data_IF_330182143999
#
_entry.id   IF_330182143999
#
_cell.length_a   1.000
_cell.length_b   1.000
_cell.length_c   1.000
_cell.angle_alpha   90.00
_cell.angle_beta   90.00
_cell.angle_gamma   90.00
#
_symmetry.space_group_name_H-M   'P 1'
#
loop_
_entity.id
_entity.type
_entity.pdbx_description
1 polymer ?
#
# COMPACT_ATOMS: atom_id res chain seq x y z
N UNK A 1 73.60 -25.33 52.28
CA UNK A 1 73.84 -26.51 51.22
C UNK A 1 72.44 -26.07 51.12
N UNK A 2 71.80 -25.75 49.71
CA UNK A 2 70.49 -25.84 49.09
C UNK A 2 69.10 -25.18 49.49
N UNK A 3 68.52 -24.56 48.66
CA UNK A 3 67.40 -24.55 48.50
C UNK A 3 66.23 -23.49 49.69
N UNK A 4 65.58 -22.72 48.72
CA UNK A 4 64.71 -22.40 47.72
C UNK A 4 63.97 -20.94 48.26
N UNK A 5 63.94 -20.21 46.91
CA UNK A 5 63.21 -19.05 45.93
C UNK A 5 62.25 -18.54 47.61
N UNK A 6 62.00 -17.28 46.93
CA UNK A 6 60.37 -16.87 47.04
C UNK A 6 60.64 -15.66 46.26
N UNK A 7 60.35 -15.05 44.71
CA UNK A 7 60.18 -14.03 44.10
C UNK A 7 59.15 -13.29 44.34
N UNK A 8 58.97 -11.88 44.48
CA UNK A 8 58.16 -11.15 44.94
C UNK A 8 58.17 -10.34 43.68
N UNK A 9 57.60 -10.29 42.61
CA UNK A 9 57.31 -9.28 41.05
C UNK A 9 55.99 -8.55 41.23
N UNK A 10 56.58 -7.03 41.40
CA UNK A 10 55.52 -6.07 41.26
C UNK A 10 55.39 -5.38 39.82
N UNK A 11 54.12 -5.98 39.62
CA UNK A 11 53.19 -5.55 38.63
C UNK A 11 52.89 -3.89 38.88
N UNK A 12 53.58 -3.27 37.67
CA UNK A 12 52.50 -1.99 37.71
C UNK A 12 52.00 -2.00 36.78
N UNK A 13 50.07 -1.96 37.19
CA UNK A 13 49.05 -1.98 36.33
C UNK A 13 48.60 -0.51 36.05
N UNK A 14 49.17 -0.09 34.41
CA UNK A 14 48.50 1.37 34.26
C UNK A 14 47.00 1.06 34.25
N UNK A 15 46.35 1.70 34.62
CA UNK A 15 44.66 1.84 34.55
C UNK A 15 44.31 3.10 33.62
N UNK A 16 43.91 2.59 32.01
CA UNK A 16 43.82 3.62 30.99
C UNK A 16 42.20 3.44 31.09
N UNK A 17 41.20 4.17 31.65
CA UNK A 17 39.95 4.63 31.91
C UNK A 17 39.51 4.93 30.46
N UNK A 18 39.28 4.13 29.65
CA UNK A 18 38.28 4.81 28.15
C UNK A 18 36.98 5.27 29.02
N UNK A 19 36.65 6.09 29.61
CA UNK A 19 35.08 6.97 29.37
C UNK A 19 34.59 6.16 28.05
N UNK A 20 33.99 5.30 27.72
CA UNK A 20 32.94 4.53 26.91
C UNK A 20 31.86 5.44 26.93
N UNK A 21 31.61 6.32 26.47
CA UNK A 21 29.84 7.13 26.22
C UNK A 21 29.28 6.67 25.70
N UNK A 22 28.46 5.72 26.07
CA UNK A 22 27.39 5.17 25.40
C UNK A 22 26.06 6.38 25.30
N UNK A 23 26.31 7.40 24.68
CA UNK A 23 25.31 8.01 24.19
C UNK A 23 24.10 7.18 23.64
N UNK A 24 23.19 6.66 24.00
CA UNK A 24 22.01 5.59 23.91
C UNK A 24 21.72 6.72 22.67
N UNK A 25 21.43 6.70 21.38
CA UNK A 25 21.53 7.62 20.06
C UNK A 25 19.67 6.94 20.62
N UNK A 26 18.83 7.55 21.05
CA UNK A 26 17.32 7.52 21.05
C UNK A 26 16.59 7.69 19.31
N UNK A 27 16.20 6.95 19.49
CA UNK A 27 15.39 6.52 18.11
C UNK A 27 14.76 7.98 17.87
N UNK A 28 15.31 8.39 16.27
CA UNK A 28 14.84 10.12 15.93
C UNK A 28 13.61 9.69 16.27
N UNK A 29 12.71 10.68 16.74
CA UNK A 29 10.89 10.96 16.90
C UNK A 29 11.18 12.51 15.63
N UNK A 30 10.75 12.01 14.22
CA UNK A 30 10.52 13.12 12.96
C UNK A 30 8.98 13.40 13.23
N UNK A 31 8.44 14.92 13.91
CA UNK A 31 6.79 14.70 13.55
C UNK A 31 7.07 15.77 12.34
N UNK A 32 5.84 14.88 11.50
CA UNK A 32 5.39 15.09 10.21
C UNK A 32 4.20 16.09 9.61
N UNK A 33 4.71 17.21 10.28
CA UNK A 33 3.05 18.08 10.11
C UNK A 33 2.53 18.40 8.79
N UNK A 34 3.49 18.80 7.74
CA UNK A 34 3.14 18.63 6.57
C UNK A 34 1.89 17.13 6.39
N UNK A 35 2.35 16.33 6.89
CA UNK A 35 1.05 15.44 6.75
C UNK A 35 -0.27 15.45 7.33
N UNK A 36 -0.01 16.70 8.03
CA UNK A 36 -1.66 16.69 8.58
C UNK A 36 -2.72 17.09 8.03
N UNK A 37 -2.34 17.70 6.67
CA UNK A 37 -3.43 17.89 5.61
C UNK A 37 -4.00 16.63 5.04
N UNK A 38 -3.71 15.32 4.91
CA UNK A 38 -4.09 14.12 4.54
C UNK A 38 -5.16 13.74 5.52
N UNK A 39 -5.34 14.01 6.76
CA UNK A 39 -6.51 14.18 7.49
C UNK A 39 -7.59 14.99 7.12
N UNK A 40 -6.97 16.51 7.33
CA UNK A 40 -7.55 17.14 6.84
C UNK A 40 -8.64 17.59 5.82
N UNK A 41 -8.06 17.19 4.33
CA UNK A 41 -8.66 17.29 3.27
C UNK A 41 -9.32 16.21 3.25
N UNK A 42 -9.71 14.75 3.91
CA UNK A 42 -10.34 14.23 4.13
C UNK A 42 -11.83 14.34 5.34
N UNK A 43 -11.43 15.33 5.95
CA UNK A 43 -12.31 15.74 7.05
C UNK A 43 -12.22 15.22 8.11
N UNK A 44 -11.29 14.23 8.54
CA UNK A 44 -11.05 13.67 10.18
C UNK A 44 -9.89 14.10 10.55
N UNK A 45 -10.07 14.14 12.19
CA UNK A 45 -8.95 14.35 12.94
C UNK A 45 -8.52 12.94 13.22
N UNK A 46 -6.63 12.76 13.53
CA UNK A 46 -6.43 11.70 13.81
C UNK A 46 -5.18 11.77 14.01
N UNK A 47 -4.26 10.66 13.88
CA UNK A 47 -2.75 10.56 14.67
C UNK A 47 -2.44 9.67 13.87
N UNK A 48 -0.73 9.66 13.32
CA UNK A 48 -0.13 8.49 12.45
C UNK A 48 1.01 8.58 12.94
N UNK A 49 1.57 7.15 13.33
CA UNK A 49 2.64 7.09 13.86
C UNK A 49 3.54 5.57 13.09
N UNK A 50 4.59 5.87 12.45
CA UNK A 50 5.72 5.08 11.48
C UNK A 50 6.68 5.01 12.37
N UNK A 51 7.19 3.94 12.47
CA UNK A 51 8.78 3.45 13.10
C UNK A 51 9.48 2.51 11.84
N UNK A 52 10.30 3.07 11.37
CA UNK A 52 11.21 3.13 10.54
C UNK A 52 12.61 2.22 11.09
N UNK A 53 12.24 1.06 11.27
CA UNK A 53 12.99 -0.12 12.13
C UNK A 53 14.79 0.08 11.78
N UNK A 54 14.88 0.26 10.39
CA UNK A 54 16.28 0.32 9.86
C UNK A 54 16.90 1.34 10.45
N UNK A 55 16.00 2.73 9.96
CA UNK A 55 16.57 3.53 10.38
C UNK A 55 16.69 4.31 12.34
N UNK A 56 16.42 3.76 12.85
CA UNK A 56 16.00 3.66 14.06
C UNK A 56 15.14 5.16 13.82
N UNK A 57 14.22 5.12 13.40
CA UNK A 57 13.48 6.35 13.24
C UNK A 57 11.90 6.51 13.48
N UNK A 58 11.62 7.12 13.82
CA UNK A 58 9.49 7.37 14.61
C UNK A 58 9.21 8.73 13.20
N UNK A 59 8.31 8.30 12.59
CA UNK A 59 7.39 9.56 12.03
C UNK A 59 5.89 10.00 12.60
N UNK A 60 5.92 10.50 13.20
CA UNK A 60 4.56 10.67 14.15
C UNK A 60 3.78 12.29 13.01
N UNK A 61 2.48 11.94 13.07
CA UNK A 61 1.40 12.95 12.72
C UNK A 61 0.44 13.31 14.02
N UNK A 62 0.69 14.63 14.75
CA UNK A 62 -0.01 14.37 16.42
C UNK A 62 0.78 13.60 17.01
N UNK A 63 1.99 14.11 18.00
CA UNK A 63 2.46 13.33 18.84
C UNK A 63 1.64 13.44 20.33
N UNK A 64 0.88 14.38 20.08
CA UNK A 64 0.07 14.22 22.10
C UNK A 64 -1.14 13.38 21.87
N UNK A 65 -1.55 13.42 20.15
CA UNK A 65 -2.90 12.55 19.90
C UNK A 65 -2.10 10.89 20.20
N UNK A 66 -1.21 10.65 19.28
CA UNK A 66 -0.27 9.41 19.20
C UNK A 66 0.03 8.51 20.68
N UNK A 67 -0.14 9.36 21.69
CA UNK A 67 0.21 9.44 22.65
C UNK A 67 -0.66 8.74 23.86
N UNK A 68 -1.69 8.82 23.25
CA UNK A 68 -3.33 8.57 24.28
C UNK A 68 -3.40 7.16 24.11
N UNK A 69 -3.60 6.72 24.95
CA UNK A 69 -4.07 4.92 25.60
C UNK A 69 -5.51 5.28 25.17
N UNK A 70 -5.94 4.26 24.48
CA UNK A 70 -7.28 4.11 23.87
C UNK A 70 -7.71 2.94 24.16
N UNK A 71 -9.16 1.90 23.79
CA UNK A 71 -9.69 1.26 23.68
C UNK A 71 -8.61 0.05 22.50
N UNK A 72 -8.39 -1.01 22.33
CA UNK A 72 -7.37 -1.35 20.94
C UNK A 72 -8.81 -1.99 20.50
N UNK A 73 -9.59 -1.79 20.85
CA UNK A 73 -10.87 -2.79 20.31
C UNK A 73 -10.37 -4.41 19.61
N UNK A 74 -10.48 -4.08 17.94
CA UNK A 74 -10.69 -5.38 17.12
C UNK A 74 -9.19 -5.17 16.85
N UNK A 75 -7.93 -4.19 17.02
CA UNK A 75 -6.41 -4.90 17.28
C UNK A 75 -5.78 -6.11 17.61
N UNK A 76 -6.66 -5.57 19.07
CA UNK A 76 -6.35 -6.79 19.57
C UNK A 76 -6.74 -8.24 19.57
N UNK A 77 -7.21 -8.19 18.31
CA UNK A 77 -7.19 -9.35 17.60
C UNK A 77 -5.82 -10.05 17.46
N UNK A 78 -4.80 -9.19 17.14
CA UNK A 78 -3.62 -9.64 16.79
C UNK A 78 -2.40 -10.39 17.78
N UNK A 79 -2.70 -9.81 19.57
CA UNK A 79 -2.11 -10.43 20.33
C UNK A 79 -3.23 -11.61 21.02
N UNK A 80 -5.01 -11.97 21.02
CA UNK A 80 -5.48 -12.63 21.04
C UNK A 80 -5.03 -14.31 20.33
N UNK A 81 -4.72 -13.84 18.90
CA UNK A 81 -4.11 -15.08 18.05
C UNK A 81 -2.85 -15.75 18.38
N UNK A 82 -1.97 -14.38 18.82
CA UNK A 82 -0.81 -15.14 19.08
C UNK A 82 -0.92 -16.17 20.22
N UNK A 83 -1.94 -15.99 21.82
CA UNK A 83 -2.15 -15.83 22.63
C UNK A 83 -2.69 -17.45 22.67
N UNK A 84 -3.32 -17.80 21.62
CA UNK A 84 -4.96 -18.42 21.92
C UNK A 84 -3.95 -19.74 20.90
N UNK A 85 -2.93 -19.57 20.02
CA UNK A 85 -1.94 -20.39 19.12
C UNK A 85 -1.13 -20.93 20.52
N UNK A 86 -0.57 -19.98 20.81
CA UNK A 86 1.10 -20.35 22.01
C UNK A 86 0.43 -21.26 22.88
N UNK A 87 -0.81 -20.81 23.56
CA UNK A 87 -1.28 -22.09 24.74
C UNK A 87 -2.12 -22.92 24.47
N UNK A 88 -2.01 -23.33 23.14
CA UNK A 88 -2.74 -24.39 22.65
C UNK A 88 -4.71 -24.21 23.08
N UNK A 89 -4.54 -22.95 23.49
CA UNK A 89 -6.61 -22.78 23.74
C UNK A 89 -7.29 -23.22 21.83
N UNK A 90 -6.46 -23.06 20.79
CA UNK A 90 -7.10 -22.89 19.49
C UNK A 90 -5.24 -24.01 18.82
N UNK A 91 -6.16 -25.02 18.55
CA UNK A 91 -5.41 -26.31 18.00
C UNK A 91 -4.48 -25.92 16.76
N UNK A 92 -5.08 -25.00 16.17
CA UNK A 92 -4.37 -25.08 14.24
C UNK A 92 -5.48 -23.69 13.97
N UNK A 93 -5.11 -23.35 12.54
CA UNK A 93 -6.04 -22.27 11.71
C UNK A 93 -7.21 -22.57 11.04
N UNK A 94 -7.09 -24.10 11.61
CA UNK A 94 -8.47 -25.21 10.98
C UNK A 94 -9.01 -25.43 11.87
N UNK A 95 -9.13 -25.40 13.53
CA UNK A 95 -10.07 -25.25 14.00
C UNK A 95 -11.22 -24.64 14.33
N UNK A 96 -12.52 -24.88 13.90
CA UNK A 96 -14.08 -24.72 13.88
C UNK A 96 -14.14 -23.67 15.50
N UNK A 97 -14.48 -22.46 15.73
CA UNK A 97 -14.71 -22.40 16.76
C UNK A 97 -16.31 -21.82 17.10
N UNK A 98 -17.08 -22.47 17.75
CA UNK A 98 -18.40 -21.68 18.16
C UNK A 98 -18.60 -20.57 18.29
N UNK A 99 -19.71 -20.19 17.68
CA UNK A 99 -20.23 -18.37 17.47
C UNK A 99 -20.68 -18.08 19.04
N UNK A 100 -21.63 -19.19 19.47
CA UNK A 100 -22.54 -19.09 20.85
C UNK A 100 -24.37 -18.96 20.41
N UNK A 101 -24.79 -18.70 18.92
CA UNK A 101 -25.83 -18.95 18.69
C UNK A 101 -26.95 -18.04 18.71
N UNK A 102 -25.96 -17.14 19.34
CA UNK A 102 -26.84 -15.58 19.71
C UNK A 102 -27.20 -14.87 18.43
N UNK A 103 -28.00 -13.99 17.90
CA UNK A 103 -27.90 -13.21 17.10
C UNK A 103 -26.60 -12.36 17.18
N UNK A 104 -26.30 -11.59 16.33
CA UNK A 104 -25.25 -10.70 16.24
C UNK A 104 -25.22 -9.32 15.58
N UNK A 105 -25.06 -8.42 15.80
CA UNK A 105 -24.68 -7.33 14.91
C UNK A 105 -24.17 -7.03 13.06
N UNK A 106 -23.78 -8.12 12.77
CA UNK A 106 -23.71 -8.32 11.92
C UNK A 106 -24.21 -9.92 11.42
N UNK A 107 -24.40 -10.37 10.65
CA UNK A 107 -25.05 -11.28 9.92
C UNK A 107 -23.96 -12.38 9.72
N UNK A 108 -22.61 -11.62 8.99
CA UNK A 108 -22.11 -12.29 8.73
C UNK A 108 -20.92 -12.99 10.03
N UNK A 109 -21.72 -12.97 11.53
CA UNK A 109 -20.96 -13.00 12.41
C UNK A 109 -21.56 -14.44 13.06
N UNK A 110 -22.83 -15.00 12.63
CA UNK A 110 -23.69 -15.60 12.76
C UNK A 110 -22.95 -17.49 12.34
N UNK A 111 -22.05 -17.66 12.28
CA UNK A 111 -22.03 -19.10 11.69
C UNK A 111 -19.90 -18.95 13.08
N UNK A 112 -20.08 -21.03 13.02
CA UNK A 112 -18.39 -21.08 13.56
C UNK A 112 -18.03 -20.81 12.21
N UNK A 113 -16.90 -20.32 12.94
CA UNK A 113 -15.46 -20.33 12.22
C UNK A 113 -14.21 -20.42 12.59
N UNK A 114 -13.12 -20.48 11.96
CA UNK A 114 -11.88 -20.29 12.85
C UNK A 114 -11.30 -19.30 12.37
N UNK A 115 -10.17 -19.42 13.18
CA UNK A 115 -9.56 -17.79 13.32
C UNK A 115 -9.06 -16.89 11.91
N UNK A 116 -8.61 -17.65 10.84
CA UNK A 116 -8.71 -17.08 9.42
C UNK A 116 -9.47 -16.64 8.72
N UNK A 117 -11.09 -16.71 9.03
CA UNK A 117 -11.98 -16.12 8.66
C UNK A 117 -12.57 -15.08 9.56
N UNK A 118 -12.48 -15.32 10.85
CA UNK A 118 -13.10 -14.40 12.61
C UNK A 118 -11.87 -13.20 11.81
N UNK A 119 -10.74 -13.42 12.25
CA UNK A 119 -10.01 -12.11 12.17
C UNK A 119 -10.22 -11.12 10.45
N UNK A 120 -10.90 -11.57 9.46
CA UNK A 120 -10.88 -11.01 8.23
C UNK A 120 -12.37 -10.62 8.52
N UNK A 121 -13.37 -11.55 9.19
CA UNK A 121 -14.84 -10.09 9.53
C UNK A 121 -14.74 -9.55 10.51
N UNK A 122 -13.20 -9.60 11.16
CA UNK A 122 -13.22 -8.92 12.61
C UNK A 122 -14.69 -9.51 14.10
N UNK A 123 -14.64 -11.02 13.86
CA UNK A 123 -15.78 -11.64 14.61
C UNK A 123 -15.48 -11.73 16.03
N UNK A 124 -16.07 -10.44 16.50
CA UNK A 124 -16.06 -10.33 17.83
C UNK A 124 -16.58 -11.59 18.88
N UNK A 125 -17.68 -12.60 18.45
CA UNK A 125 -18.02 -13.47 19.32
C UNK A 125 -16.88 -14.34 19.34
N UNK A 126 -15.94 -14.53 18.57
CA UNK A 126 -15.02 -15.96 18.00
C UNK A 126 -14.12 -15.53 19.25
N UNK A 127 -13.52 -14.39 19.28
CA UNK A 127 -12.47 -13.95 19.92
C UNK A 127 -12.87 -13.82 21.26
N UNK A 128 -14.29 -13.60 22.16
CA UNK A 128 -14.81 -14.27 22.97
C UNK A 128 -14.38 -15.40 23.46
N UNK A 129 -14.83 -16.32 22.72
CA UNK A 129 -14.89 -17.49 23.11
C UNK A 129 -12.95 -18.13 23.10
N UNK A 130 -12.22 -17.61 22.25
CA UNK A 130 -10.65 -17.92 22.59
C UNK A 130 -10.24 -16.69 23.94
N UNK A 131 -10.53 -15.95 24.48
CA UNK A 131 -10.75 -15.32 25.39
C UNK A 131 -10.75 -15.86 26.91
N UNK A 132 -11.74 -16.74 26.55
CA UNK A 132 -12.19 -17.76 27.81
C UNK A 132 -11.72 -18.91 28.31
N UNK A 133 -11.71 -19.60 26.60
CA UNK A 133 -10.39 -20.51 26.68
C UNK A 133 -9.49 -20.32 27.19
N UNK A 134 -8.91 -19.24 27.03
CA UNK A 134 -7.39 -18.84 27.47
C UNK A 134 -7.22 -18.42 28.92
N UNK A 135 -8.18 -17.76 29.33
CA UNK A 135 -8.33 -17.67 30.76
C UNK A 135 -7.64 -16.28 31.42
N UNK A 136 -8.55 -16.18 32.46
CA UNK A 136 -7.36 -14.92 32.96
C UNK A 136 -6.02 -14.58 33.72
N UNK A 137 -5.51 -15.99 33.95
CA UNK A 137 -3.91 -16.17 34.53
C UNK A 137 -3.37 -16.06 33.26
N UNK A 138 -3.83 -17.02 32.16
CA UNK A 138 -3.04 -17.15 31.01
C UNK A 138 -2.94 -15.99 30.20
N UNK A 139 -3.81 -15.63 29.92
CA UNK A 139 -4.31 -13.90 29.43
C UNK A 139 -3.36 -12.50 29.88
N UNK A 140 -3.33 -12.40 31.05
CA UNK A 140 -2.27 -11.51 31.88
C UNK A 140 -0.76 -11.94 31.73
N UNK A 141 -0.78 -13.09 31.53
CA UNK A 141 1.36 -13.61 31.47
C UNK A 141 1.26 -13.50 30.29
N UNK A 142 0.88 -13.63 29.21
CA UNK A 142 1.33 -12.93 27.76
C UNK A 142 0.31 -11.16 27.77
N UNK A 143 -0.40 -10.90 28.23
CA UNK A 143 -0.39 -9.59 27.90
C UNK A 143 0.61 -8.40 28.74
N UNK A 144 1.34 -8.83 29.63
CA UNK A 144 2.60 -8.36 30.79
C UNK A 144 3.92 -8.99 29.64
N UNK A 145 3.61 -9.99 29.65
CA UNK A 145 4.90 -10.21 28.56
C UNK A 145 5.30 -9.93 26.97
N UNK A 146 3.88 -9.59 27.03
CA UNK A 146 4.02 -8.58 25.47
C UNK A 146 4.04 -6.84 25.65
N UNK A 147 4.33 -6.35 27.24
CA UNK A 147 3.81 -4.89 27.52
C UNK A 147 2.82 -4.72 26.58
N UNK A 148 2.12 -4.77 26.37
CA UNK A 148 0.66 -4.36 25.74
C UNK A 148 -0.21 -3.70 26.63
N UNK A 149 -0.18 -2.31 26.02
CA UNK A 149 -0.39 -1.03 26.44
C UNK A 149 -0.38 -0.84 28.28
N UNK A 150 -1.64 -0.97 28.93
CA UNK A 150 -1.44 -0.37 30.11
C UNK A 150 -1.84 -1.40 30.78
N UNK A 151 -1.91 -2.97 30.57
CA UNK A 151 -1.78 -4.64 30.81
C UNK A 151 -3.05 -4.42 31.60
N UNK A 152 -3.84 -3.93 31.53
CA UNK A 152 -5.31 -4.39 32.22
C UNK A 152 -6.27 -4.98 31.50
N UNK A 153 -6.70 -6.52 32.32
CA UNK A 153 -7.73 -7.03 31.78
C UNK A 153 -9.06 -6.33 32.52
N UNK A 154 -9.10 -6.04 33.61
CA UNK A 154 -10.71 -5.97 34.97
C UNK A 154 -10.87 -7.32 35.19
N UNK A 155 -11.94 -7.05 35.19
CA UNK A 155 -12.90 -8.64 35.34
C UNK A 155 -13.77 -9.30 34.24
N UNK A 156 -13.73 -8.60 33.45
CA UNK A 156 -14.54 -9.68 32.12
C UNK A 156 -14.09 -9.90 30.93
N UNK A 157 -13.41 -11.31 31.20
CA UNK A 157 -12.02 -11.97 30.47
C UNK A 157 -12.37 -11.54 28.67
N UNK A 158 -13.63 -11.39 28.40
CA UNK A 158 -14.30 -11.48 26.96
C UNK A 158 -14.39 -10.04 26.25
N UNK A 159 -14.41 -9.14 27.21
CA UNK A 159 -14.69 -7.35 27.57
C UNK A 159 -13.55 -6.58 27.23
N UNK A 160 -12.76 -7.13 28.15
CA UNK A 160 -11.55 -5.71 28.57
C UNK A 160 -10.52 -5.05 26.97
N UNK A 161 -10.71 -5.33 25.96
CA UNK A 161 -10.27 -4.74 24.59
C UNK A 161 -11.15 -4.31 23.90
N UNK A 162 -12.63 -4.30 24.79
CA UNK A 162 -13.89 -3.22 23.92
C UNK A 162 -13.88 -2.58 24.75
N UNK A 163 -14.36 -2.58 25.76
CA UNK A 163 -14.82 -2.26 26.98
C UNK A 163 -13.93 -1.46 28.43
N UNK A 164 -12.49 -1.72 28.00
CA UNK A 164 -11.52 -1.68 28.86
C UNK A 164 -11.70 -2.41 30.13
N UNK A 165 -10.59 -2.44 31.11
CA UNK A 165 -9.65 -1.37 31.14
C UNK A 165 -8.45 -0.98 30.29
N UNK A 166 -8.08 -2.29 29.25
CA UNK A 166 -7.47 -2.44 28.30
C UNK A 166 -7.37 -1.21 27.39
N UNK A 167 -6.32 -0.36 27.88
CA UNK A 167 -5.65 0.56 26.52
C UNK A 167 -4.25 0.93 26.28
N UNK A 168 -4.28 1.35 24.97
CA UNK A 168 -2.80 1.17 24.15
C UNK A 168 -2.74 2.29 23.50
N UNK A 169 -1.82 3.36 23.30
CA UNK A 169 -1.31 4.40 22.42
C UNK A 169 -1.08 3.88 21.21
N UNK A 170 -1.22 4.90 20.04
CA UNK A 170 -0.25 4.40 18.42
C UNK A 170 0.98 4.13 18.73
N UNK A 171 1.61 4.70 19.70
CA UNK A 171 3.14 4.61 19.71
C UNK A 171 3.23 3.41 20.20
N UNK A 172 2.49 2.90 21.05
CA UNK A 172 2.29 1.22 21.78
C UNK A 172 2.09 0.24 20.56
N UNK A 173 1.25 0.46 20.13
CA UNK A 173 0.18 -0.48 18.90
C UNK A 173 1.83 -0.65 17.39
N UNK A 174 2.05 0.69 17.32
CA UNK A 174 3.32 0.65 16.42
C UNK A 174 4.37 -0.28 16.87
N UNK A 175 4.82 0.18 18.33
CA UNK A 175 5.90 -0.95 19.19
C UNK A 175 5.79 -2.46 19.45
N UNK A 176 4.87 -2.54 19.60
CA UNK A 176 3.62 -3.76 19.36
C UNK A 176 4.09 -5.21 17.93
N UNK A 177 3.48 -3.95 17.28
CA UNK A 177 3.71 -4.74 15.63
C UNK A 177 4.98 -4.50 15.08
N UNK A 178 5.81 -4.10 15.55
CA UNK A 178 7.62 -3.83 15.24
C UNK A 178 7.68 -5.29 15.91
N UNK A 179 7.89 -5.47 17.38
CA UNK A 179 7.95 -6.47 17.57
C UNK A 179 7.78 -8.32 17.21
N UNK A 180 6.53 -8.06 16.75
CA UNK A 180 5.98 -8.73 15.87
C UNK A 180 6.80 -9.22 14.65
N UNK A 181 6.81 -8.40 13.67
CA UNK A 181 7.58 -8.36 12.21
C UNK A 181 8.97 -9.09 12.52
N UNK A 182 9.85 -8.37 13.93
CA UNK A 182 11.54 -8.97 13.82
C UNK A 182 10.94 -10.09 14.90
N UNK A 183 9.56 -10.69 15.23
CA UNK A 183 9.90 -12.35 16.04
C UNK A 183 10.67 -12.07 17.39
N UNK A 184 10.35 -10.93 18.05
CA UNK A 184 10.73 -10.55 19.05
C UNK A 184 9.88 -10.91 20.44
N UNK A 185 8.34 -10.91 20.09
CA UNK A 185 7.49 -11.82 21.40
C UNK A 185 7.71 -12.92 21.75
N UNK A 186 7.88 -13.21 22.57
CA UNK A 186 8.00 -14.57 23.74
C UNK A 186 6.74 -15.53 23.25
N UNK A 187 6.71 -16.08 21.86
CA UNK A 187 5.69 -17.47 21.94
C UNK A 187 6.66 -18.10 20.77
N UNK A 188 6.32 -19.26 20.44
CA UNK A 188 6.81 -20.31 19.58
C UNK A 188 6.86 -19.76 18.19
N UNK A 189 8.07 -20.16 17.08
CA UNK A 189 7.86 -19.80 16.03
C UNK A 189 6.62 -20.37 14.82
N UNK A 190 6.10 -21.50 15.48
CA UNK A 190 5.22 -21.81 14.62
C UNK A 190 4.35 -20.66 14.87
N UNK A 191 3.52 -20.31 16.15
CA UNK A 191 2.34 -19.25 16.63
C UNK A 191 2.76 -18.10 15.69
N UNK A 192 4.02 -17.86 15.05
CA UNK A 192 4.54 -16.66 14.52
C UNK A 192 3.32 -16.39 12.85
N UNK A 193 4.41 -17.86 12.38
CA UNK A 193 4.27 -17.50 11.04
C UNK A 193 2.24 -18.21 10.86
N UNK A 194 1.68 -18.42 11.87
CA UNK A 194 0.45 -18.66 11.70
C UNK A 194 -0.20 -17.61 11.66
N UNK A 195 -0.32 -16.22 12.79
CA UNK A 195 -0.57 -15.34 12.92
C UNK A 195 -0.40 -14.03 12.07
N UNK A 196 1.20 -14.21 11.38
CA UNK A 196 1.60 -13.38 10.34
C UNK A 196 1.00 -13.26 9.05
N UNK A 197 0.44 -14.48 8.33
CA UNK A 197 -0.35 -15.22 7.17
C UNK A 197 -1.85 -14.77 7.23
N UNK A 198 -2.57 -14.69 8.78
CA UNK A 198 -3.64 -14.38 8.87
C UNK A 198 -3.98 -12.77 8.97
N UNK A 199 -2.67 -12.02 8.74
CA UNK A 199 -2.85 -10.57 9.07
C UNK A 199 -2.54 -9.82 7.35
N UNK A 200 -1.79 -10.74 6.71
CA UNK A 200 -1.49 -9.90 5.12
C UNK A 200 -2.63 -9.56 4.48
N UNK A 201 -2.69 -8.44 4.40
CA UNK A 201 -3.49 -7.09 3.56
C UNK A 201 -3.56 -7.37 2.16
N UNK A 202 -2.21 -6.83 1.47
CA UNK A 202 -2.03 -6.20 0.29
C UNK A 202 -0.34 -6.92 0.33
N UNK A 203 -0.07 -7.70 -0.94
CA UNK A 203 1.53 -7.20 -1.46
C UNK A 203 0.84 -6.84 -3.21
N UNK A 204 2.15 -5.86 -3.09
CA UNK A 204 2.37 -5.17 -4.34
C UNK A 204 3.88 -5.21 -4.80
N UNK A 205 4.52 -5.81 -5.72
CA UNK A 205 5.74 -6.30 -6.07
C UNK A 205 6.78 -6.62 -4.56
N UNK A 206 7.37 -6.08 -4.17
CA UNK A 206 8.25 -6.49 -3.19
C UNK A 206 7.98 -6.01 -1.88
N UNK A 207 6.67 -5.25 -1.81
CA UNK A 207 6.09 -4.59 -0.55
C UNK A 207 4.87 -5.75 -0.31
N UNK A 208 5.01 -6.21 0.80
CA UNK A 208 3.96 -6.74 1.75
C UNK A 208 3.61 -6.29 2.94
N UNK A 209 1.98 -5.95 2.93
CA UNK A 209 1.39 -5.00 4.12
C UNK A 209 0.66 -6.03 5.00
N UNK A 210 1.19 -5.94 6.09
CA UNK A 210 0.20 -6.83 7.17
C UNK A 210 -0.35 -6.10 7.76
N UNK A 211 -1.68 -6.05 8.90
CA UNK A 211 -2.28 -5.05 9.19
C UNK A 211 -4.11 -5.67 9.91
N UNK A 212 -4.32 -5.02 10.95
CA UNK A 212 -5.79 -5.46 11.59
C UNK A 212 -6.15 -3.89 11.50
N UNK A 213 -7.60 -4.22 11.35
CA UNK A 213 -8.29 -3.12 11.59
C UNK A 213 -9.23 -3.08 13.05
N UNK A 214 -9.79 -1.87 13.81
CA UNK A 214 -10.35 -1.48 14.99
C UNK A 214 -11.21 -0.89 14.79
N UNK A 215 -12.67 -0.62 15.89
CA UNK A 215 -13.67 0.26 15.67
C UNK A 215 -13.73 0.02 17.55
N UNK A 216 -13.49 1.48 17.94
CA UNK A 216 -13.59 1.37 19.46
C UNK A 216 -14.78 2.29 19.85
N UNK A 217 -15.85 1.60 20.43
CA UNK A 217 -17.03 1.70 20.15
C UNK A 217 -17.64 2.90 21.59
N UNK A 218 -17.03 2.58 22.55
CA UNK A 218 -17.13 3.67 23.85
C UNK A 218 -16.82 4.68 24.29
N UNK A 219 -16.20 5.74 22.21
CA UNK A 219 -15.76 6.96 22.65
C UNK A 219 -17.09 7.91 21.75
N UNK A 220 -16.61 8.83 22.01
CA UNK A 220 -17.62 9.65 21.44
C UNK A 220 -16.90 10.99 20.68
N UNK A 221 -17.27 11.15 19.04
CA UNK A 221 -16.98 10.33 18.31
C UNK A 221 -16.52 8.78 18.27
N UNK A 222 -16.80 7.75 18.05
CA UNK A 222 -16.27 6.49 17.55
C UNK A 222 -15.19 6.34 17.46
N UNK A 223 -13.62 5.61 17.84
CA UNK A 223 -12.61 5.93 17.10
C UNK A 223 -12.06 4.58 16.15
N UNK A 224 -11.50 4.83 15.25
CA UNK A 224 -11.16 3.91 14.02
C UNK A 224 -9.62 3.93 14.18
N UNK A 225 -9.53 2.71 14.12
CA UNK A 225 -7.80 2.37 14.50
C UNK A 225 -7.52 1.24 12.95
N UNK A 226 -6.66 1.61 12.76
CA UNK A 226 -5.22 0.58 11.69
C UNK A 226 -4.25 0.43 12.19
N UNK A 227 -3.35 -0.83 12.67
CA UNK A 227 -1.98 -0.85 12.84
C UNK A 227 -1.79 -2.01 12.29
N UNK A 228 -0.38 -1.96 11.94
CA UNK A 228 0.59 -3.38 11.46
C UNK A 228 1.66 -2.75 11.08
N UNK A 229 2.59 -3.47 9.96
CA UNK A 229 3.47 -3.05 9.63
C UNK A 229 3.94 -3.68 7.92
N UNK A 230 4.36 -2.91 7.45
CA UNK A 230 5.07 -3.49 6.13
C UNK A 230 6.63 -3.75 5.89
N UNK A 231 6.69 -5.01 5.00
CA UNK A 231 8.00 -5.22 4.98
C UNK A 231 8.01 -5.43 3.72
N UNK A 232 9.36 -4.32 2.88
CA UNK A 232 9.75 -3.81 1.81
C UNK A 232 11.30 -3.69 1.56
N UNK A 233 11.94 -4.63 0.29
CA UNK A 233 13.37 -4.41 0.24
C UNK A 233 14.17 -4.73 1.15
N UNK A 234 13.29 -6.02 2.44
CA UNK A 234 14.37 -6.44 3.28
C UNK A 234 14.55 -5.24 4.68
N UNK A 235 13.17 -4.42 4.87
CA UNK A 235 13.12 -3.36 5.92
C UNK A 235 12.07 -3.61 6.04
N UNK A 236 11.59 -3.55 7.47
CA UNK A 236 10.71 -3.28 7.83
C UNK A 236 9.54 -1.80 8.61
N UNK A 237 8.59 -1.73 8.41
CA UNK A 237 8.41 -0.34 9.11
C UNK A 237 6.81 -1.49 9.58
N UNK A 238 7.05 -0.51 10.78
CA UNK A 238 5.74 -0.91 11.72
C UNK A 238 4.79 0.36 12.04
N UNK A 239 3.64 0.76 12.34
CA UNK A 239 2.73 1.62 11.72
C UNK A 239 1.27 1.48 13.16
N UNK A 240 0.41 2.83 13.18
CA UNK A 240 -0.18 2.46 13.71
C UNK A 240 -1.20 3.91 13.56
N UNK A 241 -2.53 3.62 12.95
CA UNK A 241 -3.20 4.93 12.67
C UNK A 241 -4.77 5.05 13.84
N UNK A 242 -4.98 6.10 14.05
CA UNK A 242 -6.14 6.30 14.45
C UNK A 242 -6.63 7.39 14.13
N UNK A 243 -8.23 7.57 14.01
CA UNK A 243 -9.24 8.52 13.44
C UNK A 243 -10.61 8.50 14.49
N UNK A 244 -10.89 10.20 14.64
CA UNK A 244 -12.37 10.00 14.91
C UNK A 244 -13.08 9.93 13.74
N UNK A 245 -14.38 9.08 14.22
CA UNK A 245 -15.41 9.08 12.94
C UNK A 245 -16.84 9.29 13.38
N UNK A 246 -16.88 10.58 13.16
CA UNK A 246 -17.97 11.48 13.39
C UNK A 246 -19.13 11.17 12.37
N UNK A 247 -18.33 10.71 11.40
CA UNK A 247 -19.40 10.59 9.81
C UNK A 247 -20.15 9.21 9.51
N UNK A 248 -21.08 8.97 9.12
CA UNK A 248 -21.05 7.79 8.29
C UNK A 248 -20.25 7.46 7.42
N UNK A 249 -19.45 6.41 7.25
CA UNK A 249 -18.66 6.31 5.99
C UNK A 249 -16.90 6.75 6.62
N UNK A 250 -16.93 7.28 7.62
CA UNK A 250 -15.62 7.47 8.00
C UNK A 250 -14.75 6.21 8.52
N UNK A 251 -15.45 4.99 8.86
CA UNK A 251 -15.26 4.05 9.13
C UNK A 251 -14.10 3.28 7.71
N UNK A 252 -14.64 3.74 6.36
CA UNK A 252 -13.82 3.47 4.70
C UNK A 252 -12.40 4.09 4.99
N UNK A 253 -11.90 5.32 5.83
CA UNK A 253 -11.17 6.10 5.43
C UNK A 253 -10.10 5.65 5.60
N UNK A 254 -9.60 4.58 7.34
CA UNK A 254 -8.65 4.10 7.64
C UNK A 254 -7.74 3.67 7.02
N UNK A 255 -7.94 2.69 5.95
CA UNK A 255 -6.54 2.42 4.98
C UNK A 255 -6.55 3.24 3.95
N UNK A 256 -7.27 3.97 3.43
CA UNK A 256 -6.56 4.74 2.15
C UNK A 256 -5.65 5.98 2.63
N UNK A 257 -6.22 6.41 3.67
CA UNK A 257 -5.26 7.53 4.77
C UNK A 257 -4.03 7.20 4.82
N UNK A 258 -3.78 5.78 6.04
CA UNK A 258 -2.92 5.66 6.19
C UNK A 258 -2.10 4.93 5.04
N UNK A 259 -2.34 4.30 3.84
CA UNK A 259 -1.48 4.08 2.77
C UNK A 259 -0.99 5.55 2.12
N UNK A 260 -1.83 6.46 2.15
CA UNK A 260 -1.29 7.59 1.79
C UNK A 260 -0.20 8.15 2.05
N UNK A 261 -0.53 8.68 3.78
CA UNK A 261 0.52 8.31 4.71
C UNK A 261 2.21 7.72 4.72
N UNK A 262 1.83 6.40 4.28
CA UNK A 262 2.95 5.99 3.98
C UNK A 262 3.57 5.62 2.71
N UNK A 263 2.77 6.38 1.30
CA UNK A 263 3.63 6.26 0.09
C UNK A 263 4.02 8.63 -0.16
N UNK A 264 3.50 9.15 1.41
CA UNK A 264 4.47 9.98 1.43
C UNK A 264 5.52 10.06 2.30
N UNK A 265 5.85 9.08 2.58
CA UNK A 265 6.91 8.60 3.56
C UNK A 265 7.83 7.25 2.57
N UNK A 266 7.54 7.43 2.03
CA UNK A 266 8.23 6.42 0.43
C UNK A 266 8.42 4.62 1.36
N UNK A 267 7.35 4.90 1.91
CA UNK A 267 7.12 2.95 2.50
C UNK A 267 6.45 1.95 1.52
N UNK A 268 4.99 2.90 1.68
CA UNK A 268 3.87 2.15 0.54
C UNK A 268 4.24 2.60 -0.85
N UNK A 269 4.66 1.39 -1.93
CA UNK A 269 4.16 1.83 -3.00
C UNK A 269 2.97 2.41 -4.06
N UNK A 270 3.58 3.04 -4.73
CA UNK A 270 1.94 4.02 -5.23
C UNK A 270 1.48 3.04 -5.93
N UNK A 271 0.00 3.32 -6.09
CA UNK A 271 -0.71 2.31 -7.02
C UNK A 271 -0.34 2.39 -8.04
N UNK A 272 -0.43 0.76 -8.49
CA UNK A 272 -0.29 0.76 -9.89
C UNK A 272 -1.45 1.03 -10.87
N UNK A 273 -2.07 1.36 -11.17
CA UNK A 273 -3.23 1.68 -12.42
C UNK A 273 -3.19 1.11 -13.11
N UNK A 274 -3.45 -0.30 -13.49
CA UNK A 274 -3.36 -0.84 -14.78
C UNK A 274 -4.78 -0.48 -15.81
N UNK A 275 -4.79 0.43 -16.31
CA UNK A 275 -5.74 1.07 -16.99
C UNK A 275 -5.63 0.75 -18.74
N UNK A 276 -6.64 0.42 -19.11
CA UNK A 276 -6.49 0.66 -20.83
C UNK A 276 -7.61 1.25 -21.36
N UNK A 277 -6.47 2.48 -21.43
CA UNK A 277 -7.24 3.20 -22.62
C UNK A 277 -6.32 4.27 -23.17
N UNK A 278 -6.44 4.07 -24.53
CA UNK A 278 -7.01 5.39 -25.47
C UNK A 278 -6.33 4.94 -27.13
N UNK A 279 -7.34 5.19 -27.67
CA UNK A 279 -7.16 4.75 -29.60
C UNK A 279 -7.20 6.20 -29.70
N UNK A 280 -5.08 6.49 -29.91
CA UNK A 280 -5.19 7.74 -30.43
C UNK A 280 -5.15 7.72 -31.98
N UNK A 281 -5.83 8.53 -32.79
CA UNK A 281 -5.65 8.09 -34.06
C UNK A 281 -4.82 9.50 -34.63
N UNK A 282 -3.91 8.93 -35.14
CA UNK A 282 -2.58 10.09 -36.40
C UNK A 282 -3.24 9.65 -37.80
N UNK A 283 -2.97 10.96 -38.34
CA UNK A 283 -2.69 11.03 -39.71
C UNK A 283 -1.65 11.31 -40.09
N UNK A 284 -0.41 10.49 -40.56
CA UNK A 284 0.46 10.72 -41.68
C UNK A 284 0.78 10.89 -43.00
N UNK A 285 1.75 12.24 -43.13
CA UNK A 285 1.37 12.79 -44.68
C UNK A 285 0.01 13.70 -45.01
N UNK A 286 -0.96 13.78 -43.89
CA UNK A 286 -1.84 15.06 -44.12
C UNK A 286 -1.57 16.08 -43.85
N UNK A 287 -2.16 17.04 -44.60
CA UNK A 287 -1.94 18.50 -44.37
C UNK A 287 -2.66 18.75 -43.02
N UNK A 288 -2.53 18.55 -41.96
CA UNK A 288 -3.45 19.11 -40.42
C UNK A 288 -3.44 17.90 -39.71
N UNK A 289 -3.00 18.24 -38.47
CA UNK A 289 -3.10 16.94 -37.35
C UNK A 289 -4.56 16.56 -36.39
N UNK A 290 -4.92 15.26 -36.83
CA UNK A 290 -5.87 14.78 -35.76
C UNK A 290 -6.31 14.69 -34.56
N UNK A 291 -6.29 15.35 -33.94
CA UNK A 291 -6.84 14.94 -32.18
C UNK A 291 -8.15 14.26 -32.44
N UNK A 292 -7.93 13.37 -31.93
CA UNK A 292 -9.31 12.38 -31.54
C UNK A 292 -9.30 11.72 -30.13
N UNK A 293 -10.63 11.75 -29.58
CA UNK A 293 -10.56 11.36 -27.85
C UNK A 293 -11.75 10.00 -28.22
N UNK A 294 -11.82 9.21 -27.38
CA UNK A 294 -12.77 7.91 -27.50
C UNK A 294 -14.05 8.68 -25.75
N UNK A 295 -15.03 8.33 -26.36
CA UNK A 295 -15.99 8.27 -25.27
C UNK A 295 -16.73 7.09 -25.60
N UNK A 296 -17.36 6.36 -24.96
CA UNK A 296 -18.37 5.28 -24.69
C UNK A 296 -17.60 3.94 -26.21
N UNK A 297 -16.24 4.29 -26.23
CA UNK A 297 -15.80 3.21 -27.53
C UNK A 297 -15.88 3.95 -28.60
N UNK A 298 -16.74 5.19 -28.76
CA UNK A 298 -16.85 5.64 -30.25
C UNK A 298 -15.47 7.15 -30.35
N UNK A 299 -14.99 6.93 -31.27
CA UNK A 299 -13.62 8.07 -31.29
C UNK A 299 -14.41 9.29 -32.60
N UNK A 300 -13.92 10.91 -31.78
CA UNK A 300 -14.79 11.61 -32.10
C UNK A 300 -13.29 12.43 -32.72
N UNK A 301 -13.20 12.94 -34.15
CA UNK A 301 -12.64 14.05 -34.56
C UNK A 301 -12.30 15.51 -34.45
N UNK A 302 -11.57 15.95 -34.43
CA UNK A 302 -11.43 17.42 -34.69
C UNK A 302 -9.97 18.05 -35.97
N UNK A 303 -10.07 18.52 -36.51
CA UNK A 303 -9.36 19.08 -37.66
C UNK A 303 -10.17 18.61 -39.35
N UNK A 304 -9.73 19.20 -40.51
CA UNK A 304 -10.19 19.17 -41.66
C UNK A 304 -9.59 18.48 -42.40
N UNK A 305 -10.18 17.23 -43.28
CA UNK A 305 -9.26 16.43 -44.23
C UNK A 305 -9.77 17.07 -45.59
N UNK A 306 -8.54 17.70 -46.17
CA UNK A 306 -9.03 18.35 -47.49
C UNK A 306 -8.03 17.25 -48.55
N UNK A 307 -8.97 17.01 -48.95
CA UNK A 307 -8.83 15.75 -50.52
C UNK A 307 -8.84 14.70 -50.14
N UNK A 308 -9.80 13.69 -49.38
CA UNK A 308 -9.87 12.08 -49.22
C UNK A 308 -10.60 11.61 -48.86
N UNK A 309 -12.32 12.03 -48.95
CA UNK A 309 -13.54 11.40 -48.89
C UNK A 309 -14.23 11.06 -47.42
N UNK A 310 -13.54 11.76 -45.91
CA UNK A 310 -13.99 11.04 -45.25
C UNK A 310 -14.54 12.01 -44.72
N UNK A 311 -15.73 12.33 -44.01
CA UNK A 311 -16.34 13.38 -43.08
C UNK A 311 -16.27 12.82 -41.58
N UNK A 312 -15.78 13.79 -41.11
CA UNK A 312 -15.84 13.27 -39.86
C UNK A 312 -17.07 14.58 -38.87
N UNK A 313 -18.02 13.99 -37.95
CA UNK A 313 -18.75 15.22 -36.61
C UNK A 313 -17.94 16.38 -35.82
N UNK A 314 -17.34 17.53 -35.46
CA UNK A 314 -16.90 17.84 -34.33
C UNK A 314 -17.66 17.53 -33.22
N UNK A 315 -17.04 17.01 -32.19
CA UNK A 315 -18.09 16.84 -30.76
C UNK A 315 -16.81 17.82 -29.87
N UNK A 316 -17.53 18.31 -28.83
CA UNK A 316 -17.04 19.41 -28.02
C UNK A 316 -15.82 18.87 -27.36
N UNK A 317 -14.86 19.83 -27.03
CA UNK A 317 -13.67 19.31 -26.31
C UNK A 317 -13.91 19.23 -24.71
N UNK A 318 -13.29 17.90 -24.47
CA UNK A 318 -13.65 17.64 -23.28
C UNK A 318 -12.33 18.21 -22.22
N UNK A 319 -12.71 18.89 -21.69
CA UNK A 319 -11.68 20.23 -20.85
C UNK A 319 -10.84 18.68 -19.72
N UNK A 320 -9.89 18.65 -20.09
CA UNK A 320 -9.36 17.40 -18.90
C UNK A 320 -7.64 17.61 -19.25
N UNK A 321 -6.53 17.52 -18.57
CA UNK A 321 -5.21 17.00 -18.73
C UNK A 321 -5.15 16.01 -19.88
N UNK A 322 -5.10 15.85 -20.79
CA UNK A 322 -4.73 14.53 -21.48
C UNK A 322 -3.90 14.26 -22.55
N UNK A 323 -3.60 13.23 -23.20
CA UNK A 323 -2.56 12.80 -24.06
C UNK A 323 -3.01 13.48 -25.23
N UNK A 324 -1.68 14.26 -25.32
CA UNK A 324 -1.33 14.81 -27.02
C UNK A 324 -0.89 14.38 -28.25
N UNK A 325 -1.38 14.49 -29.11
CA UNK A 325 -0.54 14.59 -30.40
C UNK A 325 0.05 15.57 -30.97
N UNK A 326 0.99 15.30 -31.30
CA UNK A 326 1.85 16.48 -32.39
C UNK A 326 2.64 16.20 -33.57
N UNK A 327 2.22 16.98 -34.89
CA UNK A 327 2.66 16.70 -36.07
C UNK A 327 4.32 17.51 -36.33
N UNK A 328 4.74 16.76 -36.99
CA UNK A 328 6.69 17.48 -37.43
C UNK A 328 6.02 18.47 -38.52
N UNK A 329 6.51 19.28 -38.92
CA UNK A 329 6.71 20.39 -39.57
C UNK A 329 6.71 19.77 -41.52
N UNK A 330 7.13 18.77 -41.55
CA UNK A 330 7.16 18.10 -42.70
C UNK A 330 5.32 17.82 -42.90
N UNK A 331 5.06 16.94 -41.76
CA UNK A 331 3.68 15.93 -42.12
C UNK A 331 3.82 14.86 -42.25
N UNK A 332 5.08 14.43 -42.25
CA UNK A 332 5.37 12.83 -42.25
C UNK A 332 5.84 12.19 -41.50
N UNK A 333 6.31 12.69 -40.11
CA UNK A 333 5.94 12.00 -39.04
C UNK A 333 4.88 12.44 -37.78
N UNK A 334 4.62 11.86 -37.23
CA UNK A 334 2.88 12.08 -35.64
C UNK A 334 4.08 11.69 -34.44
N UNK A 335 4.21 12.72 -33.47
CA UNK A 335 4.65 12.56 -32.29
C UNK A 335 3.52 12.04 -31.28
N UNK A 336 3.24 11.15 -30.82
CA UNK A 336 2.49 10.92 -29.40
C UNK A 336 3.25 11.56 -27.89
N UNK A 337 2.73 12.68 -27.29
CA UNK A 337 3.26 12.81 -26.48
C UNK A 337 2.29 12.45 -25.20
N UNK A 338 2.67 11.09 -24.09
CA UNK A 338 2.05 10.73 -23.12
C UNK A 338 2.76 11.11 -22.08
N UNK A 339 3.33 12.28 -21.12
CA UNK A 339 3.37 12.99 -20.29
C UNK A 339 2.23 13.80 -20.13
N UNK A 340 1.74 13.91 -18.63
CA UNK A 340 1.10 14.40 -17.88
C UNK A 340 2.08 15.02 -16.62
N UNK A 341 1.67 16.34 -15.95
CA UNK A 341 2.30 16.40 -14.73
C UNK A 341 1.40 15.81 -13.60
N UNK A 342 0.21 15.05 -13.50
CA UNK A 342 -0.04 14.49 -12.73
C UNK A 342 -0.11 13.12 -12.60
N UNK A 343 0.60 12.46 -13.77
CA UNK A 343 0.42 10.99 -13.84
C UNK A 343 1.57 9.97 -14.79
N UNK A 344 2.36 9.56 -13.86
CA UNK A 344 3.70 8.65 -14.53
C UNK A 344 2.76 7.61 -15.52
N UNK A 345 3.13 7.76 -16.70
CA UNK A 345 1.83 6.69 -17.30
C UNK A 345 3.43 5.77 -18.30
N UNK A 346 3.44 4.71 -17.79
CA UNK A 346 4.23 3.25 -18.20
C UNK A 346 3.35 2.92 -19.33
N UNK A 347 3.90 2.68 -20.95
CA UNK A 347 3.23 2.13 -21.74
C UNK A 347 3.62 0.68 -21.32
N UNK A 348 2.46 -0.37 -21.23
CA UNK A 348 2.82 -1.98 -21.00
C UNK A 348 2.39 -2.49 -22.13
N UNK A 349 2.01 -2.35 -22.92
CA UNK A 349 1.32 -2.94 -24.49
C UNK A 349 1.18 -1.67 -25.59
N UNK A 350 1.42 -1.69 -26.62
CA UNK A 350 1.33 -1.14 -27.56
C UNK A 350 0.84 -1.92 -28.94
N UNK A 351 -0.19 -1.58 -29.56
CA UNK A 351 -0.87 -1.45 -30.98
C UNK A 351 -1.01 -0.42 -32.07
N UNK A 352 -0.54 -0.88 -33.28
CA UNK A 352 -0.69 0.10 -34.29
C UNK A 352 -1.44 -1.00 -35.49
N UNK A 353 -2.71 0.23 -35.85
CA UNK A 353 -3.46 -0.60 -36.92
C UNK A 353 -3.10 1.10 -37.99
N UNK A 354 -3.29 0.88 -39.67
CA UNK A 354 -2.78 1.98 -40.62
C UNK A 354 -4.12 1.49 -41.15
N UNK A 355 -4.67 2.60 -41.55
CA UNK A 355 -5.44 2.69 -43.22
C UNK A 355 -4.98 3.11 -44.28
N UNK A 356 -4.70 2.90 -45.35
CA UNK A 356 -4.43 4.05 -46.38
C UNK A 356 -5.44 3.89 -47.20
N UNK A 357 -5.17 5.37 -47.86
CA UNK A 357 -6.58 6.17 -48.28
C UNK A 357 -7.57 4.70 -49.66
N UNK A 358 -6.48 4.55 -50.27
CA UNK A 358 -6.30 3.53 -51.35
C UNK A 358 -7.15 2.02 -50.59
N UNK A 359 -7.21 2.18 -49.04
CA UNK A 359 -7.50 0.67 -48.74
C UNK A 359 -8.24 0.56 -47.66
N UNK A 360 -9.52 0.58 -47.73
CA UNK A 360 -10.81 0.41 -46.87
C UNK A 360 -10.04 -0.91 -45.24
N UNK A 361 -9.44 -1.73 -45.88
CA UNK A 361 -8.87 -3.58 -44.60
C UNK A 361 -7.70 -2.58 -44.13
N UNK A 362 -7.91 -2.40 -42.59
CA UNK A 362 -6.81 -2.33 -41.79
C UNK A 362 -5.45 -2.97 -41.86
N UNK A 363 -4.78 -2.55 -41.45
CA UNK A 363 -3.36 -2.99 -42.43
C UNK A 363 -2.78 -2.92 -40.67
N UNK A 364 -2.25 -4.43 -40.03
CA UNK A 364 -1.77 -4.40 -38.63
C UNK A 364 -0.35 -4.04 -38.98
N UNK A 365 0.16 -2.74 -38.11
CA UNK A 365 1.32 -2.60 -38.22
C UNK A 365 2.47 -2.67 -37.31
N UNK A 366 1.99 -3.06 -36.08
CA UNK A 366 2.72 -4.53 -34.60
C UNK A 366 2.35 -4.01 -33.42
N UNK A 367 2.78 -4.68 -32.62
CA UNK A 367 2.44 -5.04 -31.22
C UNK A 367 3.96 -4.85 -30.40
N UNK A 368 3.70 -4.24 -29.48
CA UNK A 368 5.20 -4.36 -28.54
C UNK A 368 4.95 -4.81 -26.96
N UNK A 369 4.84 -5.85 -26.55
CA UNK A 369 4.83 -6.11 -24.96
C UNK A 369 6.10 -6.41 -24.25
N UNK A 370 6.11 -5.44 -22.93
CA UNK A 370 7.46 -5.57 -22.10
C UNK A 370 8.26 -4.19 -22.28
N UNK A 371 9.16 -3.80 -21.34
CA UNK A 371 9.69 -2.76 -21.84
C UNK A 371 11.03 -3.06 -23.02
N UNK A 372 10.90 -2.11 -23.85
CA UNK A 372 12.15 -1.78 -25.17
C UNK A 372 12.16 -2.51 -26.14
N UNK A 373 12.26 -1.43 -27.22
CA UNK A 373 12.78 -2.10 -28.97
C UNK A 373 11.39 -2.58 -29.50
N UNK A 374 10.46 -1.55 -30.45
CA UNK A 374 9.90 -2.22 -31.48
C UNK A 374 10.38 -1.31 -32.65
N UNK A 375 11.12 -1.40 -33.59
CA UNK A 375 11.23 -1.13 -34.75
C UNK A 375 10.68 -1.81 -35.80
N UNK A 376 9.67 -2.24 -36.04
CA UNK A 376 8.29 -2.58 -37.38
C UNK A 376 8.53 -1.93 -38.55
N UNK A 377 9.38 -2.56 -39.36
CA UNK A 377 8.91 -1.80 -41.02
C UNK A 377 7.57 -2.38 -41.46
N UNK A 378 6.52 -2.42 -41.97
CA UNK A 378 6.18 -3.35 -43.18
C UNK A 378 5.25 -1.84 -44.13
N UNK A 379 5.29 -2.42 -45.15
CA UNK A 379 4.73 -1.62 -45.77
C UNK A 379 5.58 -0.14 -46.59
N UNK A 380 6.30 0.01 -46.36
CA UNK A 380 6.87 1.49 -46.19
C UNK A 380 6.35 2.67 -45.14
N UNK A 381 5.60 2.09 -44.07
CA UNK A 381 5.42 2.73 -42.43
C UNK A 381 6.45 2.32 -41.72
N UNK A 382 7.02 3.01 -40.33
CA UNK A 382 7.79 2.58 -39.48
C UNK A 382 7.16 3.48 -38.10
N UNK A 383 7.06 2.41 -37.41
CA UNK A 383 6.44 3.03 -36.06
C UNK A 383 7.92 2.75 -35.19
N UNK A 384 8.14 3.66 -34.25
CA UNK A 384 9.20 3.54 -33.59
C UNK A 384 8.54 3.72 -32.25
N UNK A 385 8.86 3.10 -31.22
CA UNK A 385 8.02 2.61 -29.52
C UNK A 385 9.74 3.61 -29.02
N UNK A 386 10.21 4.24 -28.81
CA UNK A 386 11.32 4.55 -28.21
C UNK A 386 11.19 4.61 -27.09
N UNK A 387 10.75 3.29 -26.29
CA UNK A 387 10.75 3.24 -24.90
C UNK A 387 11.55 4.43 -23.70
N UNK A 388 12.68 4.43 -24.41
CA UNK A 388 14.17 5.41 -23.81
C UNK A 388 13.85 6.68 -23.87
N UNK A 389 12.48 7.24 -24.12
CA UNK A 389 12.68 8.79 -24.18
C UNK A 389 11.35 9.12 -23.59
N UNK A 390 11.44 8.91 -21.76
CA UNK A 390 10.29 9.94 -21.18
C UNK A 390 8.94 9.93 -21.69
N UNK A 391 7.90 8.86 -22.14
CA UNK A 391 6.81 8.99 -22.43
C UNK A 391 6.58 9.73 -23.85
N UNK A 392 7.30 9.27 -24.74
CA UNK A 392 6.70 9.84 -26.24
C UNK A 392 6.97 8.78 -27.66
N UNK A 393 5.81 8.54 -28.54
CA UNK A 393 5.79 7.49 -29.39
C UNK A 393 5.98 8.11 -30.88
N UNK A 394 6.80 7.66 -31.81
CA UNK A 394 6.99 8.69 -32.65
C UNK A 394 6.45 7.37 -33.88
N UNK A 395 5.95 7.99 -34.98
CA UNK A 395 5.08 7.36 -35.52
C UNK A 395 5.89 7.86 -37.39
N UNK A 396 6.04 7.29 -37.98
CA UNK A 396 6.86 7.91 -39.56
C UNK A 396 6.40 7.28 -40.68
N UNK A 397 5.54 7.77 -41.74
CA UNK A 397 5.97 7.36 -42.96
C UNK A 397 7.41 7.07 -44.21
N UNK A 398 7.08 6.60 -44.94
CA UNK A 398 8.61 6.69 -45.81
C UNK A 398 8.11 7.26 -46.97
N UNK A 399 9.19 8.07 -47.04
CA UNK A 399 8.84 9.15 -48.81
C UNK A 399 8.24 7.76 -49.91
N UNK A 400 7.38 8.64 -50.44
CA UNK A 400 6.39 7.48 -51.71
C UNK A 400 5.64 6.75 -51.09
N UNK A 401 5.30 6.89 -50.26
CA UNK A 401 3.85 5.52 -49.21
C UNK A 401 3.10 7.12 -49.36
N UNK A 402 1.52 6.11 -49.41
CA UNK A 402 0.70 6.92 -49.49
C UNK A 402 0.07 7.54 -48.22
N UNK A 403 -0.46 8.50 -47.82
CA UNK A 403 -1.04 8.89 -46.87
C UNK A 403 -1.89 7.94 -45.98
N UNK A 404 -1.54 7.72 -44.89
CA UNK A 404 -2.72 6.80 -43.88
C UNK A 404 -2.93 7.25 -42.49
N UNK A 405 -4.47 6.66 -42.10
CA UNK A 405 -5.07 7.10 -40.83
C UNK A 405 -4.27 5.82 -39.67
N UNK A 406 -3.52 6.07 -38.75
CA UNK A 406 -2.85 5.53 -38.01
C UNK A 406 -3.60 5.39 -36.27
N UNK A 407 -4.22 4.24 -35.84
CA UNK A 407 -4.98 4.47 -35.48
C UNK A 407 -3.72 3.57 -34.10
N UNK A 408 -3.30 3.85 -33.01
CA UNK A 408 -2.99 3.56 -31.98
C UNK A 408 -3.54 3.06 -30.76
N UNK A 409 -3.67 1.70 -30.21
CA UNK A 409 -4.09 1.22 -28.62
C UNK A 409 -2.80 1.19 -27.75
N UNK A 410 -3.18 2.03 -26.64
CA UNK A 410 -2.65 1.71 -25.63
C UNK A 410 -3.02 1.32 -24.28
N UNK A 411 -2.56 0.67 -23.84
CA UNK A 411 -2.51 -0.23 -22.58
C UNK A 411 -1.07 0.62 -21.37
N UNK A 412 -1.29 0.89 -20.44
CA UNK A 412 -0.63 1.89 -19.25
C UNK A 412 -0.94 1.06 -17.90
N UNK A 413 0.52 1.70 -17.11
CA UNK A 413 0.56 1.22 -15.53
C UNK A 413 1.11 2.60 -15.09
#
# INVERSE_FOLDING_TARGET
>A
MLSRYSKTLAFAVVACTLAISTATAHAELVVRNDLKRVFDDAGVSGTFVLMDITADRTYVVDPARAARSIHPASTFKIPNSLIAFDTGAVRDDQEVLPYGGKPQPYEQWEHDMALPEAIRLSAVPIYQEVARRVGFERMQAYVDAFDYGNRQLGSAIDQFWLRGPLEISAFEEARFTSRMALKQLPVKPRTWDMVQRMLLIEQQGDAALYAKTGVATEYQPEIGWWAGWVERAGHVYAFALNIDMPREGDMAKRIPLGKQLMRALEVWPAPVYKAMAVAITAGIGASGALAGGSQDGVIYCTGAIGEAGCRVQPALPAAGAGLQARSSASGDQVVLDFRSTAVRAVPVDVSVEARAASSLRPLRVGDARSKADVLTKYSGFKASLLTANNGTLTLSRAPGVEPALAVVTLSYQ
#
